data_IF_374461442434
#
_entry.id   IF_374461442434
#
_cell.length_a   1.000
_cell.length_b   1.000
_cell.length_c   1.000
_cell.angle_alpha   90.00
_cell.angle_beta   90.00
_cell.angle_gamma   90.00
#
_symmetry.space_group_name_H-M   'P 1'
#
loop_
_entity.id
_entity.type
_entity.pdbx_description
1 polymer ?
#
# COMPACT_ATOMS: atom_id res chain seq x y z
N UNK A 1 113.67 44.03 57.65
CA UNK A 1 114.24 42.51 57.72
C UNK A 1 112.69 41.77 58.41
N UNK A 2 111.66 42.06 57.65
CA UNK A 2 110.54 41.33 58.39
C UNK A 2 109.48 40.00 57.80
N UNK A 3 109.28 39.56 59.21
CA UNK A 3 108.79 38.39 59.29
C UNK A 3 107.43 37.73 58.85
N UNK A 4 107.30 36.65 58.81
CA UNK A 4 105.56 36.10 59.40
C UNK A 4 104.62 35.12 58.43
N UNK A 5 104.71 34.32 58.60
CA UNK A 5 103.20 33.47 58.58
C UNK A 5 102.21 32.90 57.39
N UNK A 6 102.48 32.12 56.95
CA UNK A 6 101.19 31.01 56.52
C UNK A 6 100.31 30.87 56.96
N UNK A 7 99.19 31.30 56.47
CA UNK A 7 97.81 30.76 57.48
C UNK A 7 96.99 29.78 56.35
N UNK A 8 96.86 28.61 57.34
CA UNK A 8 95.73 27.86 56.64
C UNK A 8 94.90 28.29 55.77
N UNK A 9 94.71 27.75 54.71
CA UNK A 9 93.51 27.34 53.81
C UNK A 9 92.93 25.97 53.66
N UNK A 10 91.78 25.89 54.45
CA UNK A 10 90.80 24.86 53.41
C UNK A 10 90.15 25.11 52.47
N UNK A 11 89.97 23.65 51.69
CA UNK A 11 89.23 23.71 50.45
C UNK A 11 87.77 23.70 50.59
N UNK A 12 87.01 24.44 49.88
CA UNK A 12 85.61 24.20 50.16
C UNK A 12 85.61 24.00 48.29
N UNK A 13 84.20 22.76 47.76
CA UNK A 13 84.04 22.58 46.66
C UNK A 13 82.58 23.42 46.09
N UNK A 14 83.13 24.18 45.02
CA UNK A 14 82.48 25.12 44.34
C UNK A 14 81.28 24.23 43.79
N UNK A 15 79.85 25.03 44.28
CA UNK A 15 79.00 24.44 43.54
C UNK A 15 77.94 25.08 42.79
N UNK A 16 78.45 25.11 41.50
CA UNK A 16 78.21 25.86 40.37
C UNK A 16 76.24 25.48 40.15
N UNK A 17 75.61 26.62 40.36
CA UNK A 17 74.35 26.63 40.13
C UNK A 17 74.03 27.15 38.62
N UNK A 18 73.33 26.19 38.26
CA UNK A 18 73.03 26.26 36.36
C UNK A 18 71.68 27.19 36.68
N UNK A 19 71.96 28.63 36.23
CA UNK A 19 70.52 29.33 35.96
C UNK A 19 69.74 28.73 34.95
N UNK A 20 68.78 27.87 35.00
CA UNK A 20 67.32 27.59 34.59
C UNK A 20 66.39 28.65 34.31
N UNK A 21 66.55 28.94 33.42
CA UNK A 21 65.15 30.41 33.15
C UNK A 21 63.98 29.82 33.52
N UNK A 22 63.51 30.28 33.94
CA UNK A 22 62.06 29.75 35.12
C UNK A 22 60.99 30.68 33.79
N UNK A 23 60.81 30.45 32.67
CA UNK A 23 59.30 30.45 31.80
C UNK A 23 57.76 29.45 31.91
N UNK A 24 57.78 29.48 33.18
CA UNK A 24 56.47 28.08 33.70
C UNK A 24 54.58 28.79 33.82
N UNK A 25 55.09 30.32 34.43
CA UNK A 25 53.09 30.31 34.95
C UNK A 25 52.56 31.24 34.26
N UNK A 26 52.74 31.98 33.06
CA UNK A 26 51.81 32.31 32.57
C UNK A 26 51.05 31.87 31.31
N UNK A 27 51.59 30.59 30.98
CA UNK A 27 51.24 29.63 29.88
C UNK A 27 50.28 28.42 30.15
N UNK A 28 49.85 28.19 31.48
CA UNK A 28 48.52 27.54 31.72
C UNK A 28 47.32 28.01 31.88
N UNK A 29 47.89 29.51 32.41
CA UNK A 29 46.14 30.14 32.03
C UNK A 29 44.98 30.30 30.51
N UNK A 30 46.24 30.53 30.08
CA UNK A 30 46.03 30.58 28.38
C UNK A 30 45.48 29.33 27.76
N UNK A 31 46.13 28.39 28.28
CA UNK A 31 46.04 26.78 27.57
C UNK A 31 44.65 26.77 28.58
N UNK A 32 43.99 27.08 30.01
CA UNK A 32 42.77 26.68 30.39
C UNK A 32 41.78 27.22 29.87
N UNK A 33 41.87 28.54 29.11
CA UNK A 33 41.21 29.37 28.29
C UNK A 33 40.88 29.14 27.23
N UNK A 34 41.69 28.33 26.40
CA UNK A 34 42.15 27.79 25.17
C UNK A 34 40.70 26.61 24.97
N UNK A 35 40.81 25.67 26.34
CA UNK A 35 40.41 24.28 26.27
C UNK A 35 38.74 24.75 26.45
N UNK A 36 38.45 26.31 27.32
CA UNK A 36 37.44 25.84 27.42
C UNK A 36 36.38 27.17 26.32
N UNK A 37 37.46 27.26 25.35
CA UNK A 37 36.60 27.94 24.26
C UNK A 37 36.07 26.68 23.67
N UNK A 38 37.10 25.98 23.00
CA UNK A 38 37.03 24.92 22.36
C UNK A 38 35.68 23.78 22.96
N UNK A 39 35.96 23.59 24.35
CA UNK A 39 34.63 23.11 24.71
C UNK A 39 33.16 23.77 24.74
N UNK A 40 33.37 24.48 24.75
CA UNK A 40 31.96 25.96 24.33
C UNK A 40 31.87 25.65 23.08
N UNK A 41 32.64 25.32 22.13
CA UNK A 41 32.49 25.82 20.39
C UNK A 41 31.61 24.30 20.41
N UNK A 42 32.49 22.98 20.98
CA UNK A 42 32.09 21.95 20.36
C UNK A 42 30.95 21.28 21.53
N UNK A 43 30.33 22.09 22.55
CA UNK A 43 29.31 21.83 23.03
C UNK A 43 27.86 22.47 22.24
N UNK A 44 28.60 23.96 21.30
CA UNK A 44 27.24 24.85 21.11
C UNK A 44 27.01 23.72 19.47
N UNK A 45 28.08 23.42 18.97
CA UNK A 45 28.11 22.70 17.45
C UNK A 45 27.32 21.29 17.78
N UNK A 46 27.08 19.71 19.21
CA UNK A 46 26.73 19.13 19.62
C UNK A 46 25.25 19.53 20.01
N UNK A 47 24.85 21.05 20.37
CA UNK A 47 23.46 21.16 20.68
C UNK A 47 22.77 22.04 19.14
N UNK A 48 23.54 22.11 18.63
CA UNK A 48 22.93 23.13 17.11
C UNK A 48 22.52 21.31 16.23
N UNK A 49 23.36 20.26 16.65
CA UNK A 49 22.88 18.76 15.88
C UNK A 49 21.73 18.50 16.53
N UNK A 50 21.81 18.39 17.91
CA UNK A 50 20.80 18.08 18.88
C UNK A 50 19.62 17.92 18.01
N UNK A 51 19.48 19.56 18.03
CA UNK A 51 18.26 20.29 17.74
C UNK A 51 17.55 19.99 16.48
N UNK A 52 18.29 20.43 15.47
CA UNK A 52 18.48 19.60 13.77
C UNK A 52 17.75 18.31 13.96
N UNK A 53 18.10 17.61 14.83
CA UNK A 53 17.80 15.83 14.75
C UNK A 53 16.49 16.15 15.32
N UNK A 54 15.89 16.91 16.44
CA UNK A 54 14.62 16.76 16.95
C UNK A 54 13.84 17.60 16.20
N UNK A 55 14.51 18.59 15.34
CA UNK A 55 13.64 19.12 14.75
C UNK A 55 13.29 18.29 13.39
N UNK A 56 14.26 17.78 12.61
CA UNK A 56 14.16 16.72 11.61
C UNK A 56 13.14 15.60 11.83
N UNK A 57 13.39 15.20 13.13
CA UNK A 57 12.58 13.84 13.80
C UNK A 57 11.23 14.67 13.58
N UNK A 58 10.77 15.33 14.09
CA UNK A 58 9.10 16.35 14.21
C UNK A 58 8.60 16.90 12.88
N UNK A 59 9.34 17.12 12.14
CA UNK A 59 8.85 17.35 10.56
C UNK A 59 8.81 16.01 10.15
N UNK A 60 9.63 15.00 10.01
CA UNK A 60 9.47 13.06 9.66
C UNK A 60 8.38 12.53 10.42
N UNK A 61 8.26 12.83 11.85
CA UNK A 61 7.01 12.53 12.64
C UNK A 61 5.36 12.78 12.30
N UNK A 62 5.46 14.64 11.32
CA UNK A 62 5.11 15.22 11.10
C UNK A 62 4.19 14.62 9.30
N UNK A 63 5.10 14.17 8.66
CA UNK A 63 4.71 13.97 7.34
C UNK A 63 4.88 12.37 7.14
N UNK A 64 4.50 11.69 8.47
CA UNK A 64 4.28 10.31 8.46
C UNK A 64 2.82 10.37 8.69
N UNK A 65 2.33 11.25 9.73
CA UNK A 65 1.14 11.72 9.94
C UNK A 65 0.37 12.18 8.55
N UNK A 66 0.59 13.12 7.84
CA UNK A 66 -0.08 13.58 7.25
C UNK A 66 -0.02 12.48 5.95
N UNK A 67 1.00 11.61 5.52
CA UNK A 67 1.10 10.55 4.99
C UNK A 67 -0.33 8.90 5.15
N UNK A 68 -0.35 8.99 6.27
CA UNK A 68 -1.05 8.28 7.33
C UNK A 68 -2.56 8.21 6.67
N UNK A 69 -2.43 9.84 6.85
CA UNK A 69 -4.23 10.78 6.86
C UNK A 69 -4.27 10.76 5.18
N UNK A 70 -3.93 10.88 4.41
CA UNK A 70 -4.09 10.79 3.21
C UNK A 70 -3.85 9.37 1.99
N UNK A 71 -3.70 8.58 2.93
CA UNK A 71 -3.36 7.02 2.47
C UNK A 71 -4.84 6.17 3.30
N UNK A 72 -5.24 6.66 4.09
CA UNK A 72 -6.52 6.53 4.88
C UNK A 72 -7.26 7.58 3.99
N UNK A 73 -7.50 8.44 3.47
CA UNK A 73 -8.55 9.44 2.47
C UNK A 73 -8.34 8.67 1.54
N UNK A 74 -7.38 8.28 0.44
CA UNK A 74 -7.26 7.46 -0.82
C UNK A 74 -7.92 6.02 -0.20
N UNK A 75 -7.62 4.98 0.64
CA UNK A 75 -8.57 3.96 1.16
C UNK A 75 -9.70 3.67 0.70
N UNK A 76 -9.95 5.32 1.59
CA UNK A 76 -11.78 5.62 1.64
C UNK A 76 -12.34 6.10 0.40
N UNK A 77 -11.54 6.78 -0.42
CA UNK A 77 -12.20 7.12 -1.92
C UNK A 77 -12.32 5.45 -2.64
N UNK A 78 -11.25 4.85 -2.46
CA UNK A 78 -11.22 3.37 -3.38
C UNK A 78 -12.73 2.49 -3.08
N UNK A 79 -12.53 2.48 -1.59
CA UNK A 79 -13.65 1.48 -0.95
C UNK A 79 -14.65 2.43 -1.58
N UNK A 80 -15.16 3.75 -1.70
CA UNK A 80 -16.58 4.46 -2.14
C UNK A 80 -16.55 4.14 -3.74
N UNK A 81 -15.14 4.10 -4.55
CA UNK A 81 -15.55 3.89 -5.55
C UNK A 81 -15.63 2.32 -6.27
N UNK A 82 -15.04 1.71 -5.54
CA UNK A 82 -15.82 0.12 -5.70
C UNK A 82 -17.13 -0.04 -4.73
N UNK A 83 -17.95 0.16 -4.18
CA UNK A 83 -19.24 0.12 -3.81
C UNK A 83 -19.90 0.59 -4.50
N UNK A 84 -20.00 1.77 -5.72
CA UNK A 84 -20.57 2.45 -6.82
C UNK A 84 -20.16 1.25 -7.98
N UNK A 85 -19.10 0.63 -8.17
CA UNK A 85 -18.99 0.03 -9.37
C UNK A 85 -19.26 -1.17 -9.17
N UNK A 86 -19.32 -2.28 -7.93
CA UNK A 86 -20.36 -3.27 -7.51
C UNK A 86 -21.81 -3.21 -7.75
N UNK A 87 -22.25 -1.91 -7.19
CA UNK A 87 -23.73 -1.62 -7.31
C UNK A 87 -23.99 -1.04 -8.84
N UNK A 88 -23.15 -1.12 -9.73
CA UNK A 88 -23.60 -1.12 -11.33
C UNK A 88 -23.70 -2.17 -11.54
N UNK A 89 -22.46 -3.10 -11.38
CA UNK A 89 -22.36 -4.75 -11.74
C UNK A 89 -23.68 -5.11 -11.48
N UNK A 90 -24.23 -4.70 -10.27
CA UNK A 90 -25.76 -5.76 -9.97
C UNK A 90 -26.78 -4.96 -10.94
N UNK A 91 -26.71 -3.55 -10.94
CA UNK A 91 -27.92 -3.25 -11.80
C UNK A 91 -27.60 -3.45 -13.38
N UNK A 92 -26.70 -3.86 -14.13
CA UNK A 92 -26.21 -4.36 -15.19
C UNK A 92 -26.58 -6.20 -14.87
N UNK A 93 -26.44 -6.64 -14.34
CA UNK A 93 -27.06 -8.22 -14.36
C UNK A 93 -28.48 -8.57 -14.07
N UNK A 94 -29.21 -7.16 -13.64
CA UNK A 94 -30.44 -7.02 -13.77
C UNK A 94 -31.48 -6.89 -15.46
N UNK A 95 -30.48 -5.68 -15.78
CA UNK A 95 -30.50 -5.66 -17.51
C UNK A 95 -30.32 -6.69 -18.12
N UNK A 96 -29.31 -7.98 -17.90
CA UNK A 96 -29.29 -8.86 -18.14
C UNK A 96 -30.25 -9.93 -18.44
N UNK A 97 -30.60 -9.92 -16.93
CA UNK A 97 -31.91 -10.71 -16.51
C UNK A 97 -33.05 -10.62 -17.50
N UNK A 98 -33.43 -9.41 -17.30
CA UNK A 98 -34.81 -8.93 -18.52
C UNK A 98 -34.52 -9.37 -19.58
N UNK A 99 -33.33 -9.08 -20.15
CA UNK A 99 -32.96 -9.53 -21.54
C UNK A 99 -33.18 -11.05 -21.41
N UNK A 100 -32.60 -12.26 -21.29
CA UNK A 100 -33.06 -13.51 -21.15
C UNK A 100 -34.91 -13.76 -21.19
N UNK A 101 -35.13 -13.10 -19.78
CA UNK A 101 -36.93 -13.15 -20.07
C UNK A 101 -37.48 -12.95 -21.09
N UNK A 102 -37.27 -11.70 -21.89
CA UNK A 102 -37.50 -11.09 -23.44
C UNK A 102 -37.35 -12.24 -23.94
N UNK A 103 -36.31 -13.11 -24.21
CA UNK A 103 -35.72 -13.84 -25.01
C UNK A 103 -37.01 -15.27 -25.26
N UNK A 104 -36.75 -15.36 -24.24
CA UNK A 104 -37.97 -16.19 -23.81
C UNK A 104 -39.09 -16.45 -23.62
N UNK A 105 -39.80 -15.06 -23.65
CA UNK A 105 -41.28 -14.57 -24.16
C UNK A 105 -41.55 -14.74 -25.70
N UNK A 106 -40.55 -14.28 -26.59
CA UNK A 106 -40.37 -14.32 -27.35
C UNK A 106 -40.31 -15.89 -28.20
N UNK A 107 -39.31 -16.60 -27.61
CA UNK A 107 -38.90 -17.79 -28.25
C UNK A 107 -39.48 -19.31 -27.37
N UNK A 108 -40.16 -18.78 -26.58
CA UNK A 108 -40.44 -20.35 -25.67
C UNK A 108 -39.70 -21.03 -24.69
N UNK A 109 -38.28 -20.77 -25.06
CA UNK A 109 -37.35 -21.37 -23.96
C UNK A 109 -35.94 -20.03 -24.20
N UNK A 110 -35.41 -20.37 -23.05
CA UNK A 110 -33.94 -19.92 -22.89
C UNK A 110 -32.69 -19.85 -23.54
N UNK A 111 -31.74 -19.34 -24.06
CA UNK A 111 -30.67 -19.50 -25.04
C UNK A 111 -30.07 -20.82 -24.33
N UNK A 112 -29.63 -21.43 -25.30
CA UNK A 112 -29.06 -22.81 -25.40
C UNK A 112 -27.54 -22.38 -25.07
N UNK A 113 -26.53 -23.36 -24.17
CA UNK A 113 -25.22 -23.15 -23.53
C UNK A 113 -24.21 -23.97 -24.74
N UNK A 114 -24.83 -24.33 -26.05
CA UNK A 114 -24.11 -25.27 -27.37
C UNK A 114 -23.12 -24.06 -28.06
N UNK A 115 -21.89 -24.31 -27.51
CA UNK A 115 -20.53 -23.51 -28.14
C UNK A 115 -20.57 -22.84 -29.50
N UNK A 116 -21.22 -23.02 -30.55
CA UNK A 116 -21.21 -22.30 -31.87
C UNK A 116 -22.35 -21.57 -32.43
N UNK A 117 -23.86 -21.62 -31.44
CA UNK A 117 -25.15 -20.86 -31.48
C UNK A 117 -24.73 -19.93 -30.36
N UNK A 118 -24.85 -20.66 -28.93
CA UNK A 118 -25.57 -19.89 -27.82
C UNK A 118 -24.36 -18.02 -27.94
N UNK A 119 -23.01 -18.69 -28.38
CA UNK A 119 -22.40 -16.59 -28.61
C UNK A 119 -22.83 -16.18 -29.39
N UNK A 120 -23.11 -16.88 -30.53
CA UNK A 120 -24.06 -15.96 -31.66
C UNK A 120 -25.30 -15.19 -31.31
N UNK A 121 -26.25 -16.07 -30.78
CA UNK A 121 -27.12 -15.11 -30.35
C UNK A 121 -27.08 -14.69 -29.26
N UNK A 122 -26.22 -14.40 -27.82
CA UNK A 122 -25.48 -13.85 -27.64
C UNK A 122 -25.83 -12.50 -28.13
N UNK A 123 -25.09 -12.56 -29.44
CA UNK A 123 -23.94 -11.64 -29.94
C UNK A 123 -25.22 -10.62 -30.80
N UNK A 124 -26.08 -11.17 -30.84
CA UNK A 124 -27.38 -10.86 -32.22
C UNK A 124 -28.37 -10.19 -31.51
N UNK A 125 -28.73 -11.06 -30.58
CA UNK A 125 -30.45 -10.82 -29.62
C UNK A 125 -30.17 -10.33 -28.76
N UNK A 126 -28.83 -10.72 -27.33
CA UNK A 126 -28.90 -9.63 -26.70
C UNK A 126 -28.03 -8.65 -26.35
N UNK A 127 -27.23 -8.44 -27.42
CA UNK A 127 -26.10 -7.42 -27.70
C UNK A 127 -27.32 -5.87 -28.28
N UNK A 128 -28.46 -6.35 -28.31
CA UNK A 128 -29.65 -5.27 -28.79
C UNK A 128 -30.12 -4.64 -27.29
N UNK A 129 -29.69 -5.38 -26.20
CA UNK A 129 -30.23 -4.39 -24.97
C UNK A 129 -28.97 -5.02 -23.80
N UNK A 130 -27.83 -5.06 -24.49
CA UNK A 130 -26.89 -5.14 -23.75
C UNK A 130 -25.45 -5.11 -24.31
N UNK A 131 -25.52 -3.70 -25.49
CA UNK A 131 -24.81 -2.66 -26.13
C UNK A 131 -23.97 -2.14 -25.19
N UNK A 132 -24.26 -1.72 -23.67
CA UNK A 132 -23.73 -1.07 -22.82
C UNK A 132 -23.07 -2.08 -21.99
N UNK A 133 -22.89 -3.09 -22.01
CA UNK A 133 -22.47 -3.43 -20.40
C UNK A 133 -20.98 -3.64 -20.67
N UNK A 134 -20.50 -2.59 -20.03
CA UNK A 134 -18.83 -2.91 -20.40
C UNK A 134 -18.33 -2.44 -18.28
N UNK A 135 -17.31 -3.19 -18.16
CA UNK A 135 -16.61 -3.69 -17.18
C UNK A 135 -16.17 -2.40 -16.59
N UNK A 136 -16.36 -1.61 -15.55
CA UNK A 136 -16.13 -0.47 -14.89
C UNK A 136 -14.72 -0.26 -14.64
N UNK A 137 -13.77 -1.50 -14.97
CA UNK A 137 -12.32 -1.53 -14.30
C UNK A 137 -11.75 -1.48 -15.13
N UNK A 138 -11.81 -2.34 -16.27
CA UNK A 138 -11.23 -2.75 -17.72
C UNK A 138 -11.95 -1.72 -18.64
N UNK A 139 -12.79 -1.38 -19.00
CA UNK A 139 -13.64 -0.53 -20.27
C UNK A 139 -13.36 -1.21 -20.88
N UNK A 140 -13.89 -2.81 -20.78
CA UNK A 140 -14.12 -3.79 -21.37
C UNK A 140 -15.33 -4.33 -21.85
N UNK A 141 -15.77 -4.94 -22.59
CA UNK A 141 -17.30 -5.68 -22.74
C UNK A 141 -16.90 -6.36 -21.44
N UNK A 142 -17.96 -6.93 -21.18
CA UNK A 142 -18.08 -8.15 -19.90
C UNK A 142 -17.81 -9.33 -20.55
N UNK A 143 -17.02 -10.28 -20.55
CA UNK A 143 -17.39 -11.40 -21.15
C UNK A 143 -18.04 -12.86 -20.67
N UNK A 144 -18.84 -13.40 -21.44
CA UNK A 144 -19.74 -14.64 -21.04
C UNK A 144 -19.40 -15.89 -21.68
N UNK A 145 -19.39 -16.70 -20.22
CA UNK A 145 -19.46 -18.46 -20.25
C UNK A 145 -20.47 -18.67 -19.69
N UNK A 146 -20.93 -19.49 -20.41
CA UNK A 146 -22.05 -20.93 -20.69
C UNK A 146 -21.55 -22.33 -19.77
N UNK A 147 -22.23 -22.52 -18.60
CA UNK A 147 -22.18 -23.25 -17.90
C UNK A 147 -22.76 -24.45 -17.97
N UNK A 148 -22.47 -25.77 -18.16
CA UNK A 148 -23.37 -26.64 -18.45
C UNK A 148 -23.55 -27.31 -17.03
N UNK A 149 -24.90 -28.05 -16.82
CA UNK A 149 -25.22 -28.72 -15.47
C UNK A 149 -24.28 -29.68 -14.97
N UNK A 150 -23.65 -30.12 -15.44
CA UNK A 150 -23.01 -31.55 -14.66
C UNK A 150 -21.45 -30.61 -14.52
N UNK A 151 -21.31 -29.78 -14.99
CA UNK A 151 -19.31 -29.36 -14.57
C UNK A 151 -19.58 -28.72 -13.43
N UNK A 152 -18.24 -28.79 -12.88
CA UNK A 152 -17.78 -28.01 -12.07
C UNK A 152 -17.57 -26.36 -12.27
N UNK A 153 -18.04 -25.30 -12.28
CA UNK A 153 -17.99 -24.17 -12.93
C UNK A 153 -16.36 -23.82 -12.95
N UNK A 154 -15.90 -22.71 -13.96
CA UNK A 154 -14.77 -22.51 -13.96
C UNK A 154 -14.71 -21.18 -12.65
N UNK A 155 -13.70 -20.84 -12.30
CA UNK A 155 -13.87 -19.84 -11.03
C UNK A 155 -14.14 -18.44 -11.76
N UNK A 156 -15.21 -17.73 -10.76
CA UNK A 156 -15.68 -16.69 -11.21
C UNK A 156 -14.66 -15.24 -11.44
N UNK A 157 -14.43 -14.67 -12.44
CA UNK A 157 -13.71 -13.75 -13.12
C UNK A 157 -14.18 -12.87 -12.87
N UNK A 158 -13.75 -11.62 -12.19
CA UNK A 158 -14.07 -9.75 -12.21
C UNK A 158 -13.81 -9.68 -13.97
N UNK A 159 -15.81 -9.28 -14.39
CA UNK A 159 -16.06 -8.89 -15.37
C UNK A 159 -16.73 -10.05 -16.78
N UNK A 160 -16.85 -11.38 -15.88
CA UNK A 160 -17.06 -12.26 -16.67
C UNK A 160 -18.30 -12.76 -15.69
N UNK A 161 -19.62 -13.21 -16.88
CA UNK A 161 -20.82 -13.19 -16.39
C UNK A 161 -20.73 -14.71 -16.73
N UNK A 162 -21.36 -15.57 -15.60
CA UNK A 162 -21.44 -17.18 -16.10
C UNK A 162 -23.18 -17.11 -16.07
N UNK A 163 -23.36 -17.93 -17.06
CA UNK A 163 -24.81 -18.49 -17.19
C UNK A 163 -25.29 -20.11 -17.10
N UNK A 164 -26.16 -20.32 -16.55
CA UNK A 164 -26.33 -22.10 -16.36
C UNK A 164 -28.20 -21.98 -16.81
N UNK A 165 -28.32 -22.73 -17.32
CA UNK A 165 -29.22 -23.40 -17.99
C UNK A 165 -29.66 -24.41 -17.50
N UNK A 166 -31.37 -24.37 -16.88
CA UNK A 166 -31.54 -25.32 -15.69
C UNK A 166 -30.87 -25.43 -14.35
N UNK A 167 -30.87 -24.20 -13.87
CA UNK A 167 -29.81 -24.11 -12.84
C UNK A 167 -30.40 -22.97 -11.95
N UNK A 168 -30.40 -22.74 -10.53
CA UNK A 168 -31.04 -21.45 -9.72
C UNK A 168 -29.87 -21.02 -8.45
N UNK A 169 -29.92 -19.95 -8.73
CA UNK A 169 -29.21 -19.37 -7.31
C UNK A 169 -29.12 -19.98 -6.34
N UNK A 170 -27.95 -20.62 -5.56
CA UNK A 170 -28.03 -21.03 -4.08
C UNK A 170 -28.22 -19.98 -2.87
N UNK A 171 -29.32 -19.55 -2.05
CA UNK A 171 -29.60 -18.84 -1.20
C UNK A 171 -28.10 -18.50 -0.24
N UNK A 172 -27.71 -19.58 0.22
CA UNK A 172 -26.73 -19.67 0.85
C UNK A 172 -25.03 -18.83 0.71
N UNK A 173 -24.76 -19.34 -0.55
CA UNK A 173 -23.45 -19.23 -1.08
C UNK A 173 -23.57 -18.30 -1.99
N UNK A 174 -24.69 -17.93 -3.02
CA UNK A 174 -24.88 -17.41 -4.41
C UNK A 174 -24.19 -18.25 -5.26
N UNK A 175 -23.64 -19.89 -5.05
CA UNK A 175 -23.59 -20.64 -6.43
C UNK A 175 -24.87 -21.19 -6.96
N UNK A 176 -24.26 -21.60 -8.05
CA UNK A 176 -25.13 -22.35 -9.03
C UNK A 176 -26.04 -23.68 -8.02
N UNK A 177 -27.18 -24.06 -8.30
CA UNK A 177 -27.52 -25.35 -8.00
C UNK A 177 -28.62 -25.40 -9.07
N UNK A 178 -28.40 -27.20 -9.50
CA UNK A 178 -28.71 -27.83 -10.72
C UNK A 178 -30.56 -27.70 -10.23
N UNK A 179 -31.12 -27.76 -11.02
CA UNK A 179 -32.47 -27.84 -11.52
C UNK A 179 -33.15 -28.85 -12.68
N UNK A 180 -33.94 -29.80 -12.37
CA UNK A 180 -34.69 -30.31 -13.81
C UNK A 180 -35.90 -29.12 -14.37
N UNK A 181 -36.28 -28.11 -13.73
CA UNK A 181 -37.01 -27.03 -14.44
C UNK A 181 -36.39 -26.37 -15.99
N UNK A 182 -36.85 -27.11 -17.09
CA UNK A 182 -36.96 -25.92 -17.98
C UNK A 182 -36.92 -24.64 -18.62
N UNK A 183 -37.70 -24.57 -17.58
CA UNK A 183 -37.68 -23.24 -16.56
C UNK A 183 -37.09 -22.07 -15.82
N UNK A 184 -35.96 -22.50 -15.37
CA UNK A 184 -35.06 -22.17 -14.39
C UNK A 184 -34.01 -22.04 -15.34
N UNK A 185 -33.49 -20.68 -14.82
CA UNK A 185 -31.93 -20.46 -15.47
C UNK A 185 -31.43 -19.37 -14.43
N UNK A 186 -30.38 -19.22 -14.11
CA UNK A 186 -29.29 -18.17 -13.46
C UNK A 186 -28.18 -17.77 -13.94
N UNK A 187 -28.18 -16.43 -13.40
CA UNK A 187 -26.57 -16.04 -13.95
C UNK A 187 -26.06 -15.65 -12.35
N UNK A 188 -24.77 -15.60 -12.49
CA UNK A 188 -23.76 -15.16 -11.35
C UNK A 188 -22.33 -14.12 -12.02
N UNK A 189 -22.06 -13.49 -11.27
CA UNK A 189 -20.92 -12.57 -11.02
C UNK A 189 -19.89 -12.74 -10.22
N UNK A 190 -19.04 -12.32 -10.12
CA UNK A 190 -18.43 -11.79 -8.59
C UNK A 190 -17.80 -9.99 -8.76
N UNK A 191 -17.89 -9.85 -7.67
CA UNK A 191 -17.97 -8.38 -7.84
C UNK A 191 -16.47 -7.76 -6.93
N UNK A 192 -16.29 -6.66 -7.27
CA UNK A 192 -14.45 -6.08 -6.64
C UNK A 192 -14.98 -6.36 -5.02
N UNK A 193 -16.00 -6.66 -4.31
CA UNK A 193 -15.94 -7.10 -3.10
C UNK A 193 -15.28 -8.35 -2.80
N UNK A 194 -15.19 -8.97 -3.83
CA UNK A 194 -14.92 -10.78 -3.61
C UNK A 194 -16.29 -11.10 -3.43
N UNK A 195 -17.50 -10.58 -3.43
CA UNK A 195 -18.79 -11.50 -3.07
C UNK A 195 -19.53 -11.93 -4.89
N UNK A 196 -20.20 -13.16 -4.38
CA UNK A 196 -20.62 -13.68 -5.77
C UNK A 196 -21.86 -12.94 -5.45
N UNK A 197 -22.31 -12.99 -6.59
CA UNK A 197 -23.57 -12.20 -6.57
C UNK A 197 -24.39 -13.02 -7.54
N UNK A 198 -25.50 -13.37 -7.68
CA UNK A 198 -26.30 -14.27 -8.29
C UNK A 198 -27.77 -14.66 -8.71
N UNK A 199 -28.26 -14.37 -9.66
CA UNK A 199 -30.30 -14.06 -10.05
C UNK A 199 -30.89 -15.14 -10.50
N UNK A 200 -31.52 -15.36 -10.11
CA UNK A 200 -33.20 -16.57 -10.96
C UNK A 200 -33.13 -16.12 -11.70
N UNK A 201 -33.41 -16.45 -12.77
CA UNK A 201 -34.12 -15.38 -14.38
C UNK A 201 -35.46 -16.51 -14.38
#
# INVERSE_FOLDING_TARGET
MEENKIVNTQVTPNINTSNVPNRGKGKLIGIFLAILVLFGAVFYAYYNQYKTLEDTKKVLESTSNELEKSTAKVLTLEDNAKVLRDKKRKKDLDLFTYAFRSYKADNGTYPTTEGSQSQRIYNDELSKFVSDFTEPTTNNLYGFEAIAQVHTPSPLELGVIQYQLLGKCNPDNQDFIDTTSENDAAIRTVLESGETYCLDI
#
